data_IF_477367307281
#
_entry.id   IF_477367307281
#
_cell.length_a   1.000
_cell.length_b   1.000
_cell.length_c   1.000
_cell.angle_alpha   90.00
_cell.angle_beta   90.00
_cell.angle_gamma   90.00
#
_symmetry.space_group_name_H-M   'P 1'
#
loop_
_entity.id
_entity.type
_entity.pdbx_description
1 polymer ?
#
# COMPACT_ATOMS: atom_id res chain seq x y z
N UNK A 1 19.20 1.51 -27.71
CA UNK A 1 18.10 0.94 -26.98
C UNK A 1 17.74 1.77 -26.63
N UNK A 2 16.13 1.52 -26.57
CA UNK A 2 15.25 2.68 -26.43
C UNK A 2 15.66 2.81 -25.04
N UNK A 3 15.67 3.36 -24.14
CA UNK A 3 15.46 3.74 -22.44
C UNK A 3 14.41 3.52 -22.25
N UNK A 4 13.80 1.98 -22.13
CA UNK A 4 12.62 1.95 -21.57
C UNK A 4 12.90 3.45 -19.83
N UNK A 5 12.50 4.27 -19.83
CA UNK A 5 11.96 5.29 -18.72
C UNK A 5 11.63 4.62 -17.55
N UNK A 6 12.30 4.22 -16.14
CA UNK A 6 11.66 3.71 -15.17
C UNK A 6 10.55 4.74 -14.90
N UNK A 7 10.87 5.96 -14.59
CA UNK A 7 9.53 6.93 -14.91
C UNK A 7 8.07 6.35 -15.55
N UNK A 8 8.11 6.19 -16.62
CA UNK A 8 7.45 6.20 -17.62
C UNK A 8 6.39 4.66 -16.96
N UNK A 9 7.35 3.57 -16.63
CA UNK A 9 6.53 2.39 -15.68
C UNK A 9 6.05 2.68 -14.76
N UNK A 10 6.95 3.50 -14.00
CA UNK A 10 6.16 4.20 -12.66
C UNK A 10 5.08 4.95 -13.15
N UNK A 11 4.88 5.73 -14.02
CA UNK A 11 3.44 6.07 -13.81
C UNK A 11 2.71 5.32 -14.25
N UNK A 12 2.62 4.94 -15.24
CA UNK A 12 1.56 3.67 -15.74
C UNK A 12 1.18 2.34 -14.72
N UNK A 13 2.41 2.01 -13.50
CA UNK A 13 1.94 1.55 -12.30
C UNK A 13 0.97 2.48 -11.15
N UNK A 14 1.62 3.52 -11.22
CA UNK A 14 0.53 4.62 -10.39
C UNK A 14 -0.33 4.83 -10.60
N UNK A 15 -1.22 5.22 -12.30
CA UNK A 15 -2.36 4.90 -13.00
C UNK A 15 -3.59 3.70 -12.57
N UNK A 16 -2.79 2.49 -11.91
CA UNK A 16 -4.00 1.69 -11.95
C UNK A 16 -3.55 1.44 -10.25
N UNK A 17 -2.48 1.77 -9.27
CA UNK A 17 -2.56 1.63 -8.10
C UNK A 17 -3.21 3.31 -7.50
N UNK A 18 -3.11 4.22 -8.05
CA UNK A 18 -3.92 5.58 -7.34
C UNK A 18 -5.02 5.98 -7.95
N UNK A 19 -6.20 5.33 -7.22
CA UNK A 19 -7.57 5.51 -7.89
C UNK A 19 -7.71 7.05 -7.48
N UNK A 20 -8.69 7.27 -8.76
CA UNK A 20 -9.34 8.91 -9.17
C UNK A 20 -9.58 9.14 -7.44
N UNK A 21 -10.20 8.82 -6.92
CA UNK A 21 -10.92 9.50 -5.18
C UNK A 21 -9.12 9.87 -4.12
N UNK A 22 -8.12 9.74 -4.71
CA UNK A 22 -7.08 10.22 -4.11
C UNK A 22 -6.33 11.19 -4.96
N UNK A 23 -6.50 11.01 -6.15
CA UNK A 23 -6.42 12.06 -6.97
C UNK A 23 -6.64 13.51 -6.79
N UNK A 24 -5.49 14.26 -7.33
CA UNK A 24 -5.09 15.71 -6.43
C UNK A 24 -6.17 16.78 -7.18
N UNK A 25 -6.38 16.55 -8.10
CA UNK A 25 -7.20 17.69 -9.23
C UNK A 25 -8.65 18.06 -8.71
N UNK A 26 -9.12 17.47 -7.75
CA UNK A 26 -10.21 17.85 -7.38
C UNK A 26 -10.06 18.43 -6.27
N UNK A 27 -10.23 20.08 -6.03
CA UNK A 27 -10.34 21.24 -4.87
C UNK A 27 -11.70 21.25 -4.43
N UNK A 28 -12.93 20.50 -5.58
CA UNK A 28 -14.49 20.26 -4.97
C UNK A 28 -14.53 18.58 -4.27
N UNK A 29 -14.93 19.07 -2.57
CA UNK A 29 -15.56 18.07 -2.29
C UNK A 29 -16.54 17.22 -2.70
N UNK A 30 -16.64 15.96 -2.83
CA UNK A 30 -17.87 15.26 -3.42
C UNK A 30 -18.97 14.68 -1.91
N UNK A 31 -20.15 14.29 -2.41
CA UNK A 31 -21.00 14.31 -1.36
C UNK A 31 -20.66 12.95 -0.24
N UNK A 32 -20.00 12.35 -0.14
CA UNK A 32 -19.25 11.46 0.18
C UNK A 32 -18.87 12.02 0.97
N UNK A 33 -17.48 12.80 0.64
CA UNK A 33 -16.82 13.85 1.57
C UNK A 33 -17.45 14.69 2.44
N UNK A 34 -18.63 15.65 1.87
CA UNK A 34 -19.34 16.47 2.42
C UNK A 34 -19.84 15.79 3.98
N UNK A 35 -20.50 14.89 3.81
CA UNK A 35 -20.83 13.53 5.00
C UNK A 35 -20.33 13.13 6.05
N UNK A 36 -18.48 13.17 5.90
CA UNK A 36 -18.04 12.75 6.64
C UNK A 36 -17.07 13.83 7.09
N UNK A 37 -18.00 15.35 6.68
CA UNK A 37 -17.41 16.51 7.26
C UNK A 37 -17.67 16.40 9.21
N UNK A 38 -18.79 15.32 9.51
CA UNK A 38 -18.84 15.89 11.24
C UNK A 38 -17.64 14.60 11.75
N UNK A 39 -17.00 14.00 11.61
CA UNK A 39 -15.92 13.09 11.77
C UNK A 39 -14.83 14.29 11.82
N UNK A 40 -14.50 15.21 11.60
CA UNK A 40 -13.61 15.84 11.83
C UNK A 40 -13.41 16.76 13.24
N UNK A 41 -14.35 16.90 13.76
CA UNK A 41 -14.73 16.91 15.21
C UNK A 41 -14.46 16.06 16.36
N UNK A 42 -13.97 14.60 15.53
CA UNK A 42 -13.45 13.85 16.61
C UNK A 42 -11.64 13.86 16.57
N UNK A 43 -11.13 14.05 15.34
CA UNK A 43 -9.94 13.63 15.28
C UNK A 43 -8.90 14.96 15.78
N UNK A 44 -7.75 14.74 15.86
CA UNK A 44 -7.15 16.23 16.63
C UNK A 44 -5.40 15.87 16.15
N UNK A 45 -4.81 16.57 15.92
CA UNK A 45 -2.74 16.76 15.36
C UNK A 45 -2.59 15.47 16.39
N UNK A 46 -1.87 14.36 15.34
CA UNK A 46 -1.37 13.43 15.34
C UNK A 46 -2.12 11.98 15.92
N UNK A 47 -3.33 12.45 15.53
CA UNK A 47 -4.17 10.88 15.62
C UNK A 47 -3.74 10.40 13.86
N UNK A 48 -4.15 8.59 14.31
CA UNK A 48 -3.73 7.68 12.37
C UNK A 48 -4.97 8.01 11.77
N UNK A 49 -5.15 7.56 10.87
CA UNK A 49 -6.02 7.16 9.84
C UNK A 49 -5.48 6.09 9.07
N UNK A 50 -6.27 4.80 9.37
CA UNK A 50 -6.16 4.02 8.44
C UNK A 50 -7.51 3.40 7.84
N UNK A 51 -7.42 3.32 6.56
CA UNK A 51 -7.86 2.82 5.90
C UNK A 51 -8.04 1.72 4.95
N UNK A 52 -9.34 1.31 4.29
CA UNK A 52 -9.51 0.30 3.34
C UNK A 52 -9.64 1.37 2.05
N UNK A 53 -8.67 1.08 0.90
CA UNK A 53 -9.41 2.51 -0.55
C UNK A 53 -10.34 1.08 -0.98
N UNK A 54 -11.21 1.92 -1.69
CA UNK A 54 -12.31 1.52 -2.61
C UNK A 54 -11.37 0.89 -3.52
N UNK A 55 -12.03 0.21 -4.57
CA UNK A 55 -11.42 -0.65 -5.64
C UNK A 55 -11.10 -2.23 -5.69
N UNK A 56 -10.86 -2.49 -7.26
CA UNK A 56 -10.67 -4.38 -7.35
C UNK A 56 -8.73 -4.29 -6.51
N UNK A 57 -8.16 -3.44 -6.99
CA UNK A 57 -6.60 -3.42 -6.66
C UNK A 57 -6.47 -3.29 -5.09
N UNK A 58 -7.08 -2.67 -4.76
CA UNK A 58 -6.83 -2.66 -3.22
C UNK A 58 -7.40 -3.83 -2.52
N UNK A 59 -8.66 -4.04 -2.44
CA UNK A 59 -9.53 -5.30 -2.04
C UNK A 59 -8.61 -6.51 -2.58
N UNK A 60 -7.65 -6.75 -3.34
CA UNK A 60 -7.31 -7.57 -3.69
C UNK A 60 -5.60 -7.68 -2.94
N UNK A 61 -4.94 -6.87 -2.53
CA UNK A 61 -3.77 -6.57 -2.34
C UNK A 61 -4.09 -6.50 -0.48
N UNK A 62 -5.01 -5.82 -0.09
CA UNK A 62 -5.96 -6.34 1.04
C UNK A 62 -6.40 -7.67 1.40
N UNK A 63 -6.33 -8.49 0.62
CA UNK A 63 -6.40 -9.99 0.86
C UNK A 63 -5.30 -10.88 0.71
N UNK A 64 -4.28 -10.61 -0.47
CA UNK A 64 -2.86 -11.28 -0.63
C UNK A 64 -2.27 -11.06 1.04
N UNK A 65 -2.75 -9.91 1.34
CA UNK A 65 -1.82 -9.79 2.97
C UNK A 65 -2.70 -9.98 3.63
N UNK A 66 -3.84 -10.33 3.88
CA UNK A 66 -4.32 -11.10 4.76
C UNK A 66 -4.69 -9.81 5.87
N UNK A 67 -4.95 -8.35 5.21
CA UNK A 67 -4.98 -7.37 5.80
C UNK A 67 -6.18 -6.62 6.18
N UNK A 68 -6.68 -6.10 7.01
CA UNK A 68 -7.96 -5.00 6.88
C UNK A 68 -7.68 -3.82 6.22
N UNK A 69 -6.59 -3.00 6.53
CA UNK A 69 -6.51 -1.73 5.61
C UNK A 69 -4.95 -1.53 4.77
N UNK A 70 -5.26 -0.95 3.91
CA UNK A 70 -4.06 -0.92 3.16
C UNK A 70 -3.07 0.94 2.96
N UNK A 71 -3.93 1.77 3.72
CA UNK A 71 -3.58 2.83 3.99
C UNK A 71 -3.32 3.48 5.08
N UNK A 72 -2.11 4.24 5.82
CA UNK A 72 -2.42 4.58 6.72
C UNK A 72 -1.57 6.38 6.23
N UNK A 73 -2.18 7.49 7.00
CA UNK A 73 -2.55 8.43 7.26
C UNK A 73 -2.14 9.26 8.50
N UNK A 74 -1.50 10.70 8.80
CA UNK A 74 -1.39 10.75 10.23
C UNK A 74 -2.12 12.50 10.01
N UNK A 75 -2.99 12.79 10.84
CA UNK A 75 -3.07 14.39 11.27
C UNK A 75 -2.57 15.20 11.04
N UNK A 76 -2.32 15.91 10.10
CA UNK A 76 -1.87 17.60 10.92
C UNK A 76 -1.93 18.19 11.34
N UNK A 77 -3.23 18.54 11.13
CA UNK A 77 -4.41 19.70 11.98
C UNK A 77 -5.32 18.84 12.16
N UNK A 78 -6.66 19.67 12.44
CA UNK A 78 -8.30 19.33 12.52
C UNK A 78 -8.49 18.91 10.95
N UNK A 79 -8.01 19.82 10.12
CA UNK A 79 -8.36 19.81 8.45
C UNK A 79 -7.55 18.52 7.61
N UNK A 80 -6.33 18.93 8.15
CA UNK A 80 -5.31 18.48 7.24
C UNK A 80 -4.89 16.98 7.72
N UNK A 81 -3.94 16.00 6.64
CA UNK A 81 -4.07 15.00 7.34
C UNK A 81 -2.32 15.03 6.10
N UNK A 82 -1.72 14.27 6.64
CA UNK A 82 0.17 13.86 5.97
C UNK A 82 -0.99 12.74 5.13
N UNK A 83 -0.53 12.75 3.77
CA UNK A 83 -0.47 11.14 3.02
C UNK A 83 0.36 10.98 2.14
N UNK A 84 0.76 9.86 2.39
CA UNK A 84 2.45 9.08 1.98
C UNK A 84 1.75 8.32 0.94
N UNK A 85 1.51 8.81 -0.23
CA UNK A 85 1.35 7.65 -1.03
C UNK A 85 1.78 7.56 -2.74
N UNK A 86 1.11 7.53 -3.53
CA UNK A 86 2.28 7.32 -5.51
C UNK A 86 2.78 8.65 -5.50
N UNK A 87 3.56 8.74 -5.97
CA UNK A 87 5.14 9.88 -6.24
C UNK A 87 5.19 10.57 -4.97
N UNK A 88 4.56 11.37 -3.94
CA UNK A 88 5.47 12.10 -2.93
C UNK A 88 4.21 11.48 -1.94
N UNK A 89 4.54 12.44 -0.47
CA UNK A 89 3.97 12.64 0.50
C UNK A 89 3.60 14.03 0.94
N UNK A 90 3.03 14.01 0.98
CA UNK A 90 1.58 15.54 0.60
C UNK A 90 0.45 15.83 2.12
N UNK A 91 0.14 16.81 2.25
CA UNK A 91 -1.25 16.83 2.85
C UNK A 91 -2.60 17.01 2.27
N UNK A 92 -3.47 16.47 2.25
CA UNK A 92 -4.70 15.97 1.97
C UNK A 92 -5.80 16.51 3.10
N UNK A 93 -7.08 17.10 2.75
CA UNK A 93 -8.43 17.52 3.24
C UNK A 93 -8.32 16.11 4.60
N UNK A 94 -8.28 15.71 5.52
CA UNK A 94 -8.61 14.75 6.71
C UNK A 94 -10.26 14.31 5.95
N UNK A 95 -11.30 14.87 5.61
CA UNK A 95 -11.94 14.21 5.09
C UNK A 95 -12.31 13.20 3.84
N UNK A 96 -11.33 13.27 3.10
CA UNK A 96 -11.35 12.55 2.04
C UNK A 96 -10.72 10.92 2.88
N UNK A 97 -10.02 10.74 3.96
CA UNK A 97 -9.79 9.73 4.04
C UNK A 97 -10.63 9.43 5.65
N UNK A 98 -11.65 9.69 5.73
CA UNK A 98 -12.52 9.38 6.64
C UNK A 98 -13.78 9.29 6.26
N UNK A 99 -14.16 9.16 4.87
CA UNK A 99 -15.77 8.57 3.82
C UNK A 99 -16.06 7.29 4.27
N UNK A 100 -17.07 7.02 4.68
CA UNK A 100 -17.21 5.63 4.50
C UNK A 100 -17.17 4.80 3.65
N UNK A 101 -16.96 4.84 2.73
CA UNK A 101 -16.43 3.59 1.23
C UNK A 101 -15.28 3.66 1.70
N UNK A 102 -14.25 3.75 2.11
CA UNK A 102 -12.99 3.76 3.00
C UNK A 102 -13.03 3.08 3.86
N UNK A 103 -14.01 2.99 4.76
CA UNK A 103 -14.23 2.10 6.34
C UNK A 103 -13.06 2.66 7.21
N UNK A 104 -13.23 4.03 7.68
CA UNK A 104 -11.85 4.61 8.38
C UNK A 104 -11.80 3.85 10.01
N UNK A 105 -10.49 3.73 10.16
CA UNK A 105 -10.44 3.16 11.66
C UNK A 105 -9.40 4.25 12.19
N UNK A 106 -9.39 5.38 13.02
CA UNK A 106 -8.82 6.19 13.60
C UNK A 106 -7.84 5.78 15.15
N UNK A 107 -6.98 6.08 15.11
CA UNK A 107 -5.92 5.74 16.41
C UNK A 107 -5.36 7.04 16.50
N UNK A 108 -5.63 7.10 18.04
CA UNK A 108 -4.83 8.25 19.20
C UNK A 108 -3.70 7.85 19.70
N UNK A 109 -2.65 7.94 19.21
CA UNK A 109 -1.66 7.81 20.30
C UNK A 109 -1.83 8.97 21.54
N UNK A 110 -1.46 8.14 22.76
CA UNK A 110 -1.52 8.63 23.77
C UNK A 110 -0.02 8.88 23.67
N UNK A 111 0.54 10.42 23.53
CA UNK A 111 1.43 11.34 23.40
C UNK A 111 1.09 12.75 24.68
N UNK A 112 1.89 12.64 25.41
CA UNK A 112 2.46 14.43 25.81
C UNK A 112 2.18 15.23 25.03
N UNK A 113 1.52 16.63 25.34
CA UNK A 113 1.11 18.11 24.27
C UNK A 113 3.00 18.26 23.47
N UNK A 114 3.89 18.15 24.49
CA UNK A 114 5.14 18.19 23.65
C UNK A 114 5.67 17.11 22.54
N UNK A 115 5.23 15.85 22.83
CA UNK A 115 5.88 14.83 22.53
C UNK A 115 4.83 14.72 21.33
N UNK A 116 3.09 15.30 21.07
CA UNK A 116 2.67 15.32 19.97
C UNK A 116 2.62 16.44 19.02
N UNK A 117 3.54 17.25 19.66
CA UNK A 117 4.10 18.95 18.81
C UNK A 117 5.21 18.15 18.44
N UNK A 118 5.97 17.59 19.11
CA UNK A 118 6.89 17.07 18.35
C UNK A 118 7.03 16.20 16.98
N UNK A 119 6.09 14.85 17.23
CA UNK A 119 5.27 14.04 16.26
C UNK A 119 4.96 14.90 14.93
N UNK A 120 3.79 16.60 15.20
CA UNK A 120 3.60 17.00 14.16
C UNK A 120 4.18 17.38 13.42
N UNK A 121 5.34 18.24 13.88
CA UNK A 121 6.49 18.71 13.56
C UNK A 121 6.85 18.05 12.37
N UNK A 122 7.58 16.43 13.16
CA UNK A 122 7.82 15.73 11.94
C UNK A 122 7.00 15.33 10.82
N UNK A 123 5.99 15.00 10.94
CA UNK A 123 4.85 14.56 9.80
C UNK A 123 4.82 16.07 8.58
N UNK A 124 4.67 17.36 9.17
CA UNK A 124 5.56 18.17 8.63
C UNK A 124 6.61 18.39 7.24
N UNK A 125 7.74 18.05 8.26
CA UNK A 125 9.18 17.30 7.63
C UNK A 125 9.23 16.26 6.46
N UNK A 126 7.87 15.92 6.13
CA UNK A 126 7.63 14.72 5.13
C UNK A 126 7.36 14.84 4.39
N UNK A 127 6.81 16.17 4.05
CA UNK A 127 5.93 17.03 2.76
C UNK A 127 6.63 16.70 1.58
N UNK A 128 6.42 16.87 0.15
CA UNK A 128 7.42 16.95 -0.66
C UNK A 128 8.54 15.50 -0.75
N UNK A 129 8.82 14.62 -0.05
CA UNK A 129 9.86 13.36 0.10
C UNK A 129 8.71 12.37 -0.80
N UNK A 130 9.84 11.71 -1.40
CA UNK A 130 9.45 10.74 -2.62
C UNK A 130 8.78 9.28 -1.39
N UNK A 131 7.77 8.63 -2.57
CA UNK A 131 7.22 7.78 -2.14
C UNK A 131 7.81 6.29 -2.58
N UNK A 132 8.26 5.77 -1.94
CA UNK A 132 9.06 4.26 -2.20
C UNK A 132 8.30 2.91 -2.51
N UNK A 133 7.84 3.33 -4.22
CA UNK A 133 6.57 2.74 -4.53
C UNK A 133 7.30 0.76 -4.73
N UNK A 134 8.35 0.78 -4.81
CA UNK A 134 9.52 -0.61 -5.02
C UNK A 134 9.43 -1.08 -3.38
N UNK A 135 9.55 -0.33 -2.34
CA UNK A 135 9.79 -1.04 -1.07
C UNK A 135 8.26 -1.78 -0.73
N UNK A 136 7.36 -0.59 -1.16
CA UNK A 136 5.83 -1.02 -0.84
C UNK A 136 5.62 -2.34 -1.42
N UNK A 137 5.47 -2.75 -2.79
CA UNK A 137 5.19 -4.16 -3.46
C UNK A 137 6.56 -4.87 -3.17
N UNK A 138 7.71 -4.53 -2.42
CA UNK A 138 8.66 -5.93 -2.11
C UNK A 138 7.69 -6.34 -1.04
N UNK A 139 7.39 -5.05 0.20
CA UNK A 139 6.58 -5.80 1.52
C UNK A 139 5.68 -6.26 1.10
N UNK A 140 4.49 -5.97 0.43
CA UNK A 140 3.41 -6.98 -0.06
C UNK A 140 3.43 -8.45 -0.49
N UNK A 141 4.52 -8.86 -1.38
CA UNK A 141 5.19 -9.93 -1.84
C UNK A 141 5.38 -10.35 -0.47
N UNK A 142 6.28 -9.89 0.81
CA UNK A 142 7.04 -10.49 1.25
C UNK A 142 6.07 -11.21 2.26
N UNK A 143 4.49 -10.50 2.78
CA UNK A 143 3.83 -10.41 3.66
C UNK A 143 2.94 -11.73 2.89
N UNK A 144 2.36 -11.60 1.48
CA UNK A 144 1.75 -12.55 0.79
C UNK A 144 2.77 -14.17 0.92
N UNK A 145 3.92 -14.13 0.74
CA UNK A 145 4.77 -15.36 0.45
C UNK A 145 4.74 -15.63 2.15
N UNK A 146 4.85 -15.06 3.19
CA UNK A 146 4.75 -15.49 4.06
C UNK A 146 3.73 -16.00 4.83
N UNK A 147 2.36 -15.33 4.32
CA UNK A 147 0.84 -15.44 5.14
C UNK A 147 0.62 -16.87 4.12
N UNK A 148 0.62 -17.05 2.94
CA UNK A 148 -0.02 -18.02 2.19
C UNK A 148 0.89 -19.30 1.63
N UNK A 149 2.11 -19.26 2.05
CA UNK A 149 3.15 -20.26 1.93
C UNK A 149 4.02 -20.49 2.77
N UNK A 150 3.99 -19.99 4.26
CA UNK A 150 4.97 -19.85 5.40
C UNK A 150 6.77 -19.57 4.88
N UNK A 151 6.92 -18.91 3.60
CA UNK A 151 7.78 -18.70 3.00
C UNK A 151 8.45 -17.67 3.83
N UNK A 152 9.98 -17.69 4.47
CA UNK A 152 10.48 -16.51 5.25
C UNK A 152 11.48 -16.07 3.89
N UNK A 153 11.67 -15.01 3.40
CA UNK A 153 12.54 -13.75 2.78
C UNK A 153 13.16 -12.92 3.94
N UNK A 154 14.49 -13.11 3.44
CA UNK A 154 15.58 -12.29 4.36
C UNK A 154 15.03 -10.77 4.17
N UNK A 155 14.65 -9.67 5.68
CA UNK A 155 14.64 -8.43 5.66
C UNK A 155 14.80 -7.72 4.45
N UNK A 156 14.60 -6.65 4.52
CA UNK A 156 14.57 -5.15 3.39
C UNK A 156 15.54 -4.98 4.51
N UNK A 157 16.79 -4.76 3.71
CA UNK A 157 18.28 -4.35 4.63
C UNK A 157 17.81 -2.63 4.58
N UNK A 158 17.63 -1.87 5.50
CA UNK A 158 17.41 -0.66 6.06
C UNK A 158 18.65 0.67 5.02
N UNK A 159 19.83 -0.09 5.57
CA UNK A 159 21.30 0.57 5.11
C UNK A 159 21.10 0.66 3.14
N UNK A 160 20.72 -0.24 2.67
CA UNK A 160 21.07 -0.54 1.56
C UNK A 160 19.75 0.25 0.29
N UNK A 161 19.21 0.94 0.79
CA UNK A 161 18.25 2.38 -0.13
C UNK A 161 19.01 3.21 -0.29
N UNK A 162 20.04 3.62 -0.97
CA UNK A 162 20.63 5.30 -1.26
C UNK A 162 18.99 5.99 -1.33
N UNK A 163 17.75 5.76 -1.78
CA UNK A 163 17.05 6.85 -2.29
C UNK A 163 16.21 6.92 -0.46
N UNK A 164 16.32 8.46 0.16
CA UNK A 164 14.88 8.88 1.40
C UNK A 164 13.72 8.93 0.66
N UNK A 165 13.15 7.77 0.17
CA UNK A 165 11.75 7.38 -0.20
C UNK A 165 11.04 6.67 0.70
N UNK A 166 9.91 6.98 1.22
CA UNK A 166 8.99 6.72 2.81
C UNK A 166 7.96 5.58 1.62
N UNK A 167 7.85 4.62 2.69
CA UNK A 167 6.68 3.87 3.04
C UNK A 167 5.99 4.49 4.16
N UNK A 168 4.64 4.96 3.95
CA UNK A 168 3.70 5.24 4.89
C UNK A 168 3.46 4.89 6.20
N UNK A 169 3.19 3.60 6.62
CA UNK A 169 3.20 2.95 7.67
C UNK A 169 4.78 2.94 8.18
N UNK A 170 5.69 2.72 7.39
CA UNK A 170 6.77 2.80 7.99
C UNK A 170 7.15 4.03 8.75
N UNK A 171 6.89 5.01 7.49
CA UNK A 171 7.71 6.79 7.85
C UNK A 171 6.96 7.42 9.44
N UNK A 172 5.66 6.75 9.21
CA UNK A 172 4.53 6.99 10.29
C UNK A 172 5.37 6.49 11.93
N UNK A 173 5.99 5.00 11.79
CA UNK A 173 6.29 4.32 12.91
C UNK A 173 7.30 4.89 13.34
N UNK A 174 8.52 5.15 12.37
CA UNK A 174 9.73 5.98 12.96
C UNK A 174 9.66 7.12 13.37
N UNK A 175 8.24 7.94 13.08
CA UNK A 175 8.39 9.38 13.64
C UNK A 175 7.87 8.97 15.10
N UNK A 176 6.43 8.39 15.66
CA UNK A 176 5.99 7.80 16.37
C UNK A 176 7.21 7.64 17.89
N UNK A 177 8.25 6.81 17.25
CA UNK A 177 9.39 5.50 17.86
C UNK A 177 10.57 7.14 18.18
N UNK A 178 10.24 8.24 17.27
CA UNK A 178 11.43 9.00 17.86
C UNK A 178 10.62 10.02 18.76
N UNK A 179 9.96 10.29 19.29
CA UNK A 179 8.95 10.87 19.68
C UNK A 179 8.34 10.79 20.94
N UNK A 180 8.03 9.41 21.12
CA UNK A 180 8.01 9.07 22.47
C UNK A 180 8.61 7.28 22.70
N UNK A 181 9.28 7.06 23.77
CA UNK A 181 10.25 6.09 24.17
C UNK A 181 9.59 4.68 24.25
N UNK A 182 8.22 5.17 24.68
CA UNK A 182 6.91 3.54 24.98
C UNK A 182 6.85 2.81 23.35
N UNK A 183 6.71 4.12 22.23
CA UNK A 183 6.34 3.70 20.85
C UNK A 183 7.97 2.60 20.30
N UNK A 184 9.30 3.25 20.86
CA UNK A 184 10.36 3.10 20.34
C UNK A 184 10.40 1.56 21.05
N UNK A 185 10.51 1.11 21.92
CA UNK A 185 10.40 0.21 22.66
C UNK A 185 9.19 -0.96 21.93
N UNK A 186 8.27 -0.45 21.87
CA UNK A 186 7.13 -1.51 20.87
C UNK A 186 7.60 -2.06 19.61
N UNK A 187 7.94 -1.26 18.83
CA UNK A 187 8.72 -1.12 17.67
C UNK A 187 9.62 -2.41 17.72
N UNK A 188 10.50 -2.64 18.65
CA UNK A 188 11.45 -3.83 18.54
C UNK A 188 10.53 -4.87 19.01
N UNK A 189 8.89 -5.26 19.15
CA UNK A 189 8.22 -6.22 19.47
C UNK A 189 7.52 -5.86 17.99
N UNK A 190 7.79 -4.99 16.95
CA UNK A 190 6.49 -4.97 16.49
C UNK A 190 6.98 -6.49 14.83
N UNK A 191 5.54 -7.18 14.48
CA UNK A 191 6.43 -9.15 14.20
C UNK A 191 6.96 -8.38 12.51
N UNK A 192 5.94 -7.22 11.94
CA UNK A 192 6.24 -7.16 10.51
C UNK A 192 7.65 -6.53 10.29
N UNK A 193 7.81 -5.15 11.10
CA UNK A 193 9.06 -4.58 11.18
C UNK A 193 10.30 -4.95 11.26
N UNK A 194 10.41 -6.36 12.42
CA UNK A 194 11.69 -6.83 12.32
C UNK A 194 12.11 -8.08 11.45
N UNK A 195 10.83 -8.81 11.29
CA UNK A 195 10.86 -10.02 10.18
C UNK A 195 10.99 -9.50 8.70
N UNK A 196 10.58 -8.07 8.39
CA UNK A 196 10.61 -7.61 7.12
C UNK A 196 11.77 -6.64 6.76
N UNK A 197 12.01 -6.03 7.78
CA UNK A 197 12.88 -4.85 8.28
C UNK A 197 11.63 -2.98 7.39
N UNK A 198 10.44 -3.50 7.42
CA UNK A 198 9.24 -2.74 7.34
C UNK A 198 8.06 -2.76 8.15
N UNK A 199 7.73 -1.70 8.42
CA UNK A 199 6.53 -1.86 9.53
C UNK A 199 5.36 -1.82 8.76
N UNK A 200 4.53 -2.75 9.12
CA UNK A 200 3.09 -2.85 7.71
C UNK A 200 2.08 -2.06 8.45
N UNK A 201 0.80 -1.99 8.07
CA UNK A 201 -0.17 -1.19 8.72
C UNK A 201 -0.97 -1.68 10.17
N UNK A 202 -0.65 -3.27 10.11
CA UNK A 202 -1.00 -4.20 10.97
C UNK A 202 -0.16 -4.00 11.86
N UNK A 203 0.90 -4.20 12.04
CA UNK A 203 1.36 -3.91 13.29
C UNK A 203 1.17 -2.41 14.05
N UNK A 204 0.16 -1.74 13.80
CA UNK A 204 -0.23 -0.70 14.31
C UNK A 204 -1.32 -1.50 14.82
N UNK A 205 -2.24 -2.05 14.55
CA UNK A 205 -3.68 -2.78 14.70
C UNK A 205 -3.59 -3.77 15.93
N UNK A 206 -2.08 -4.51 15.72
CA UNK A 206 -1.41 -5.36 17.02
C UNK A 206 -1.36 -4.35 18.37
N UNK A 207 -0.90 -3.58 18.05
CA UNK A 207 -0.13 -2.16 18.98
C UNK A 207 -1.10 -2.30 19.97
N UNK A 208 -2.55 -1.45 18.77
CA UNK A 208 -3.74 -0.72 19.54
C UNK A 208 -4.51 -2.25 20.25
N UNK A 209 -4.40 -3.53 19.52
CA UNK A 209 -4.70 -4.77 20.30
C UNK A 209 -4.35 -5.11 21.84
N UNK A 210 -2.66 -4.85 21.65
CA UNK A 210 -1.72 -5.28 23.31
C UNK A 210 -1.89 -4.18 24.15
N UNK A 211 -1.86 -2.82 23.27
CA UNK A 211 -1.42 -2.03 24.17
C UNK A 211 -2.59 -0.83 24.01
N UNK A 212 -3.89 -0.91 24.30
CA UNK A 212 -5.09 0.21 23.76
C UNK A 212 -4.58 1.48 24.41
N UNK A 213 -3.89 1.43 25.86
CA UNK A 213 -3.99 2.56 26.34
C UNK A 213 -2.58 3.59 26.37
N UNK A 214 -1.72 3.22 25.31
CA UNK A 214 -0.75 3.55 24.57
C UNK A 214 -1.58 4.22 22.68
N UNK A 215 -2.34 3.44 22.08
CA UNK A 215 -2.37 3.63 21.27
C UNK A 215 -4.18 3.18 21.38
N UNK A 216 -5.14 4.60 21.30
CA UNK A 216 -6.20 4.37 22.13
C UNK A 216 -7.05 4.48 20.38
N UNK A 217 -8.58 3.71 20.24
CA UNK A 217 -9.25 3.64 19.27
C UNK A 217 -10.05 5.16 19.16
N UNK A 218 -10.30 6.12 17.96
CA UNK A 218 -11.38 7.35 18.30
C UNK A 218 -12.87 6.45 17.79
N UNK A 219 -13.73 6.73 18.18
CA UNK A 219 -15.13 6.78 18.09
C UNK A 219 -15.36 7.63 16.79
N UNK A 220 -15.58 7.23 15.43
CA UNK A 220 -16.11 8.31 14.97
C UNK A 220 -17.77 8.44 14.66
N UNK A 221 -18.96 9.26 14.61
CA UNK A 221 -19.82 9.56 14.12
C UNK A 221 -20.35 8.16 13.63
N UNK A 222 -21.23 7.95 13.94
CA UNK A 222 -22.07 6.82 13.16
C UNK A 222 -22.62 7.51 11.93
N UNK A 223 -22.14 6.84 11.03
CA UNK A 223 -22.67 7.29 9.38
C UNK A 223 -24.44 6.80 9.36
N UNK A 224 -25.32 8.47 9.21
CA UNK A 224 -26.65 8.08 8.97
C UNK A 224 -26.93 7.07 8.15
N UNK A 225 -28.01 6.85 8.07
CA UNK A 225 -28.23 5.29 6.38
C UNK A 225 -28.67 6.55 5.76
N UNK A 226 -27.70 6.96 4.96
CA UNK A 226 -27.67 7.76 3.87
C UNK A 226 -27.48 6.12 2.44
N UNK A 227 -28.08 5.62 2.16
CA UNK A 227 -28.18 4.50 1.15
C UNK A 227 -26.72 4.64 0.67
N UNK A 228 -25.49 3.71 0.41
CA UNK A 228 -25.08 3.28 -0.17
C UNK A 228 -25.17 3.86 -1.95
N UNK A 229 -24.66 4.99 -2.31
CA UNK A 229 -24.18 5.59 -3.57
C UNK A 229 -24.31 4.16 -4.74
N UNK A 230 -25.15 4.01 -5.75
CA UNK A 230 -25.39 2.83 -6.62
C UNK A 230 -23.90 2.44 -7.65
N UNK A 231 -22.68 3.02 -6.90
CA UNK A 231 -21.28 3.38 -8.09
C UNK A 231 -20.73 2.12 -8.22
N UNK A 232 -21.16 1.29 -7.69
CA UNK A 232 -19.84 -0.14 -7.39
C UNK A 232 -20.00 -0.76 -8.38
N UNK A 233 -21.37 -1.23 -9.49
CA UNK A 233 -21.15 -1.94 -10.32
C UNK A 233 -20.11 -1.04 -12.02
N UNK A 234 -20.49 0.46 -12.16
CA UNK A 234 -19.39 1.03 -13.18
C UNK A 234 -18.16 1.00 -12.93
N UNK A 235 -17.54 0.74 -12.07
CA UNK A 235 -16.05 0.91 -11.19
C UNK A 235 -15.42 -0.56 -11.95
N UNK A 236 -16.03 -1.72 -12.02
CA UNK A 236 -15.43 -3.16 -12.16
C UNK A 236 -15.00 -2.89 -13.94
N UNK A 237 -15.67 -2.11 -14.49
CA UNK A 237 -15.34 -2.45 -16.09
C UNK A 237 -14.83 -1.89 -16.61
N UNK A 238 -14.44 -0.37 -15.85
CA UNK A 238 -13.21 0.28 -15.83
C UNK A 238 -11.88 0.21 -15.21
N UNK A 239 -11.71 -0.71 -14.17
CA UNK A 239 -10.85 -1.74 -13.66
C UNK A 239 -10.24 -2.52 -14.24
N UNK A 240 -11.22 -3.24 -15.01
CA UNK A 240 -10.85 -4.67 -15.76
C UNK A 240 -9.80 -3.93 -17.15
N UNK A 241 -10.27 -2.65 -17.74
CA UNK A 241 -10.02 -2.16 -18.64
C UNK A 241 -8.53 -1.84 -18.67
N UNK A 242 -8.34 -0.67 -17.25
CA UNK A 242 -6.93 -0.54 -16.81
C UNK A 242 -5.66 -1.68 -16.55
N UNK A 243 -6.58 -2.33 -15.87
CA UNK A 243 -5.72 -3.59 -15.42
C UNK A 243 -5.59 -4.70 -16.84
N UNK A 244 -5.75 -4.67 -18.02
CA UNK A 244 -5.42 -5.23 -19.19
C UNK A 244 -4.60 -4.41 -19.61
N UNK A 245 -4.82 -3.42 -19.70
CA UNK A 245 -3.54 -2.36 -20.90
C UNK A 245 -2.77 -2.03 -19.57
N UNK A 246 -2.16 -2.72 -18.15
CA UNK A 246 -1.12 -2.31 -17.52
C UNK A 246 -0.34 -3.62 -17.32
N UNK A 247 -1.32 -4.99 -17.34
CA UNK A 247 -0.67 -5.92 -17.51
C UNK A 247 0.25 -6.18 -18.64
N UNK A 248 -0.32 -5.54 -19.98
CA UNK A 248 0.41 -5.83 -21.14
C UNK A 248 1.78 -4.83 -20.88
N UNK A 249 1.47 -3.46 -20.28
CA UNK A 249 2.82 -2.66 -20.28
C UNK A 249 3.80 -3.22 -19.36
N UNK A 250 3.22 -3.95 -18.10
CA UNK A 250 4.39 -4.52 -17.07
C UNK A 250 5.03 -5.67 -17.77
N UNK A 251 4.50 -6.63 -18.63
CA UNK A 251 4.83 -7.65 -19.68
C UNK A 251 5.91 -7.28 -20.60
N UNK A 252 5.67 -6.44 -21.36
CA UNK A 252 6.62 -5.38 -22.45
C UNK A 252 7.41 -5.09 -21.30
N UNK A 253 8.09 -4.46 -20.53
CA UNK A 253 8.54 -4.05 -19.98
C UNK A 253 9.26 -5.09 -19.24
N UNK A 254 9.03 -5.76 -18.41
CA UNK A 254 9.58 -7.34 -17.84
C UNK A 254 10.85 -8.02 -19.34
N UNK A 255 10.02 -8.06 -19.95
CA UNK A 255 10.69 -8.74 -21.20
C UNK A 255 12.10 -7.82 -21.54
N UNK A 256 11.66 -6.29 -21.88
CA UNK A 256 12.88 -5.86 -21.99
C UNK A 256 14.15 -5.63 -20.72
N UNK A 257 13.66 -5.72 -19.67
CA UNK A 257 14.86 -5.64 -18.18
C UNK A 257 15.30 -7.06 -18.41
N UNK A 258 15.35 -7.80 -19.00
CA UNK A 258 15.80 -9.49 -18.23
C UNK A 258 16.73 -9.09 -19.55
N UNK A 259 18.07 -9.95 -19.53
CA UNK A 259 19.10 -9.75 -20.70
C UNK A 259 18.69 -10.91 -21.60
N UNK A 260 18.56 -10.90 -22.74
CA UNK A 260 18.48 -11.07 -24.45
C UNK A 260 18.66 -12.71 -23.94
N UNK A 261 19.01 -13.47 -23.75
CA UNK A 261 19.10 -14.98 -23.55
C UNK A 261 18.68 -15.34 -22.72
N UNK A 262 17.77 -14.39 -21.89
CA UNK A 262 16.72 -15.17 -21.33
C UNK A 262 14.88 -15.02 -21.56
N UNK A 263 15.37 -13.74 -22.73
CA UNK A 263 14.07 -13.20 -23.16
C UNK A 263 12.92 -14.40 -23.79
N UNK A 264 13.37 -15.52 -24.30
CA UNK A 264 12.73 -16.78 -24.37
C UNK A 264 11.91 -17.02 -23.58
N UNK A 265 12.45 -17.50 -22.89
CA UNK A 265 12.42 -18.43 -21.66
C UNK A 265 11.17 -17.52 -20.50
N UNK A 266 11.29 -16.07 -20.08
CA UNK A 266 10.79 -15.15 -20.13
C UNK A 266 9.13 -15.20 -20.57
N UNK A 267 9.05 -15.26 -21.76
CA UNK A 267 8.51 -14.61 -22.61
C UNK A 267 7.25 -16.18 -22.51
N UNK A 268 7.27 -17.60 -22.93
CA UNK A 268 7.12 -18.49 -22.52
C UNK A 268 6.19 -19.18 -20.79
N UNK A 269 7.06 -18.54 -20.00
CA UNK A 269 6.67 -18.39 -18.27
C UNK A 269 5.14 -17.51 -18.48
N UNK A 270 5.42 -15.97 -18.88
CA UNK A 270 4.58 -15.58 -18.99
C UNK A 270 3.13 -15.74 -20.01
N UNK A 271 4.04 -16.34 -20.81
CA UNK A 271 2.62 -17.06 -21.89
C UNK A 271 1.81 -18.02 -20.59
N UNK A 272 2.59 -19.06 -20.34
CA UNK A 272 1.78 -20.40 -19.75
C UNK A 272 1.29 -20.01 -18.01
N UNK A 273 1.87 -18.70 -17.47
CA UNK A 273 1.42 -17.51 -16.55
C UNK A 273 -0.12 -16.92 -16.87
N UNK A 274 -0.19 -16.41 -18.37
CA UNK A 274 -2.03 -16.17 -18.97
C UNK A 274 -2.82 -17.07 -19.50
N UNK A 275 -1.80 -18.24 -19.96
CA UNK A 275 -2.84 -19.41 -20.24
C UNK A 275 -3.52 -19.79 -18.58
N UNK A 276 -2.58 -20.03 -17.69
CA UNK A 276 -3.05 -20.46 -16.64
C UNK A 276 -4.06 -19.32 -15.26
N UNK A 277 -3.69 -18.54 -15.96
CA UNK A 277 -4.77 -17.53 -14.68
C UNK A 277 -5.90 -17.10 -15.87
N UNK A 278 -6.30 -17.33 -17.30
CA UNK A 278 -7.18 -16.54 -18.11
C UNK A 278 -8.33 -16.46 -17.34
N UNK A 279 -8.87 -17.53 -16.26
CA UNK A 279 -9.79 -17.59 -15.07
C UNK A 279 -9.58 -16.65 -13.77
N UNK A 280 -8.84 -15.85 -13.75
CA UNK A 280 -8.07 -15.24 -12.42
C UNK A 280 -8.62 -13.65 -12.99
N UNK A 281 -9.24 -12.93 -12.08
CA UNK A 281 -9.77 -11.44 -11.70
C UNK A 281 -8.27 -11.27 -12.69
N UNK A 282 -8.21 -9.96 -13.05
CA UNK A 282 -6.72 -9.62 -13.88
C UNK A 282 -6.07 -8.89 -13.18
N UNK A 283 -6.38 -8.57 -11.67
CA UNK A 283 -5.54 -7.88 -10.52
C UNK A 283 -4.61 -9.12 -10.56
N UNK A 284 -4.95 -9.89 -10.43
CA UNK A 284 -3.60 -11.32 -10.13
C UNK A 284 -2.86 -10.85 -11.42
N UNK A 285 -2.90 -11.45 -12.29
CA UNK A 285 -1.68 -11.82 -13.16
C UNK A 285 -0.19 -9.96 -13.06
N UNK A 286 -1.42 -9.15 -12.99
CA UNK A 286 -0.52 -7.72 -12.90
C UNK A 286 0.21 -7.27 -11.63
N UNK A 287 -0.13 -8.36 -10.92
CA UNK A 287 0.83 -8.01 -9.20
C UNK A 287 1.87 -9.54 -9.49
N UNK A 288 1.52 -10.31 -10.03
CA UNK A 288 2.40 -11.72 -10.40
C UNK A 288 4.00 -10.75 -10.81
N UNK A 289 3.34 -10.60 -12.32
CA UNK A 289 4.27 -9.42 -13.05
C UNK A 289 4.77 -8.22 -12.52
N UNK A 290 4.72 -7.50 -11.72
CA UNK A 290 5.03 -6.61 -10.84
C UNK A 290 6.06 -7.33 -10.02
N UNK A 291 5.88 -7.90 -8.73
CA UNK A 291 6.74 -9.05 -8.38
C UNK A 291 7.36 -9.67 -8.95
N UNK A 292 7.47 -10.28 -10.03
CA UNK A 292 8.63 -10.36 -10.96
C UNK A 292 9.69 -9.50 -11.30
N UNK A 293 9.08 -8.20 -12.17
CA UNK A 293 9.62 -7.05 -12.00
C UNK A 293 10.77 -6.38 -10.87
N UNK A 294 9.98 -6.18 -9.81
CA UNK A 294 10.49 -5.95 -8.07
C UNK A 294 11.72 -6.69 -8.17
N UNK A 295 11.55 -8.11 -8.64
CA UNK A 295 12.64 -8.96 -8.08
C UNK A 295 13.89 -9.47 -9.38
N UNK A 296 13.33 -8.90 -10.33
CA UNK A 296 14.58 -8.94 -10.99
C UNK A 296 14.81 -7.60 -10.85
N UNK A 297 14.78 -6.16 -10.65
CA UNK A 297 15.15 -5.31 -10.96
C UNK A 297 16.17 -5.24 -9.45
N UNK A 298 15.59 -5.86 -8.03
CA UNK A 298 16.37 -6.06 -7.18
C UNK A 298 17.40 -7.10 -6.85
N UNK A 299 18.25 -7.38 -8.18
CA UNK A 299 19.10 -8.56 -7.94
C UNK A 299 19.01 -10.03 -7.48
N UNK A 300 17.95 -10.55 -7.59
CA UNK A 300 17.31 -11.96 -7.20
C UNK A 300 18.49 -12.34 -8.44
N UNK A 301 19.00 -13.63 -8.06
CA UNK A 301 19.36 -14.34 -9.62
C UNK A 301 17.99 -14.84 -10.55
N UNK A 302 17.49 -14.63 -11.79
CA UNK A 302 16.71 -14.86 -12.21
C UNK A 302 15.94 -16.21 -12.21
N UNK A 303 16.98 -17.72 -11.92
CA UNK A 303 16.84 -18.92 -12.15
C UNK A 303 16.17 -19.01 -10.05
N UNK A 304 15.96 -18.14 -9.63
CA UNK A 304 15.61 -18.33 -8.28
C UNK A 304 13.94 -17.65 -8.82
N UNK A 305 13.70 -17.08 -9.32
CA UNK A 305 12.50 -16.57 -9.94
C UNK A 305 11.61 -17.41 -10.97
N UNK A 306 12.24 -18.58 -11.86
CA UNK A 306 11.85 -19.48 -12.58
C UNK A 306 11.29 -20.44 -11.73
N UNK A 307 12.17 -20.50 -10.84
CA UNK A 307 11.51 -21.61 -9.90
C UNK A 307 10.64 -21.41 -9.51
N UNK A 308 9.84 -20.27 -9.05
CA UNK A 308 8.53 -20.28 -8.20
C UNK A 308 7.32 -20.18 -9.15
N UNK A 309 7.62 -19.66 -10.54
CA UNK A 309 6.57 -19.91 -11.44
C UNK A 309 5.55 -21.45 -11.94
N UNK A 310 6.62 -22.45 -11.46
CA UNK A 310 5.47 -23.48 -10.92
C UNK A 310 4.61 -23.53 -10.06
N UNK A 311 4.86 -22.93 -8.92
CA UNK A 311 4.08 -22.80 -7.97
C UNK A 311 2.86 -21.77 -8.12
N UNK A 312 2.89 -20.84 -9.32
CA UNK A 312 1.63 -20.44 -9.85
C UNK A 312 0.54 -21.01 -10.57
N UNK A 313 0.89 -22.25 -10.94
CA UNK A 313 -0.16 -22.88 -11.36
C UNK A 313 -1.28 -23.89 -10.58
N UNK A 314 -2.33 -23.13 -10.49
CA UNK A 314 -3.54 -23.69 -10.33
C UNK A 314 -3.40 -25.33 -9.83
N UNK A 315 -3.54 -25.64 -8.41
CA UNK A 315 -3.37 -26.69 -8.34
C UNK A 315 -4.58 -27.64 -9.15
N UNK A 316 -3.93 -28.61 -9.92
CA UNK A 316 -4.98 -29.54 -11.07
C UNK A 316 -6.27 -29.81 -10.32
N UNK A 317 -7.41 -29.20 -10.68
CA UNK A 317 -8.22 -29.73 -10.36
C UNK A 317 -8.62 -30.91 -11.35
N UNK A 318 -8.39 -32.06 -10.52
CA UNK A 318 -9.06 -33.15 -10.68
C UNK A 318 -10.60 -32.83 -11.37
N UNK A 319 -11.33 -32.28 -12.37
CA UNK A 319 -12.50 -32.23 -12.51
C UNK A 319 -12.64 -33.71 -13.19
#
# INVERSE_FOLDING_TARGET
MPNVDLHDLTQAVVRVVSPASLSLDRDVLNAEELAAEPCLERIRPGDLILVSTPGAFYRFARTLTQHQYDHIAAVVSNKMALHIGPNKARLLPSVRLLTRSRTPLVLRPNLSDEERAAFVAQLELMVGQDYNLIQVFDLIARLTLQRHFGLRLPGISREESPVRALICSQALMDALGRTNQEFQSLFKLSADQNRFGSASIQDFIRIHQRKPDLLSKVELPSWAETEPAEDEEQDIDDDVAIWSSSATLIRATLIHLVPEMFRARLRLALKQVDEGMRYLPVPVPTFVYFAILVAVCRRYPIPSLLALLPLLRPPSSKL
#
